data_IF_389284732619
#
_entry.id   IF_389284732619
#
_cell.length_a   1.000
_cell.length_b   1.000
_cell.length_c   1.000
_cell.angle_alpha   90.00
_cell.angle_beta   90.00
_cell.angle_gamma   90.00
#
_symmetry.space_group_name_H-M   'P 1'
#
loop_
_entity.id
_entity.type
_entity.pdbx_description
1 polymer ?
#
# COMPACT_ATOMS: atom_id res chain seq x y z
N UNK A 1 14.51 -27.73 -7.63
CA UNK A 1 14.55 -27.46 -6.42
C UNK A 1 13.45 -27.98 -5.65
N UNK A 2 13.00 -29.55 -5.08
CA UNK A 2 11.99 -30.28 -4.50
C UNK A 2 11.14 -29.11 -3.61
N UNK A 3 9.99 -28.56 -3.64
CA UNK A 3 9.30 -27.88 -2.25
C UNK A 3 9.49 -29.12 -1.32
N UNK A 4 9.33 -28.28 0.43
CA UNK A 4 9.46 -28.79 1.20
C UNK A 4 7.74 -29.15 1.58
N UNK A 5 7.47 -29.93 2.90
CA UNK A 5 6.41 -30.87 3.06
C UNK A 5 5.36 -29.83 2.98
N UNK A 6 5.29 -28.63 4.13
CA UNK A 6 4.16 -27.89 3.97
C UNK A 6 4.56 -26.90 2.72
N UNK A 7 4.97 -26.95 1.92
CA UNK A 7 4.88 -26.20 0.32
C UNK A 7 4.10 -27.40 -0.57
N UNK A 8 4.33 -28.25 -0.25
CA UNK A 8 3.37 -29.24 -0.84
C UNK A 8 2.01 -29.47 -0.97
N UNK A 9 1.60 -29.73 0.68
CA UNK A 9 0.42 -29.57 1.49
C UNK A 9 -0.26 -28.57 0.99
N UNK A 10 0.46 -27.24 0.82
CA UNK A 10 -0.15 -26.23 1.13
C UNK A 10 -0.46 -26.20 -0.38
N UNK A 11 0.12 -26.19 -1.43
CA UNK A 11 -0.10 -26.59 -3.29
C UNK A 11 -1.33 -27.48 -3.39
N UNK A 12 -1.25 -28.44 -2.84
CA UNK A 12 -1.84 -29.16 -3.04
C UNK A 12 -3.47 -28.59 -2.78
N UNK A 13 -4.07 -28.03 -1.59
CA UNK A 13 -4.92 -27.26 -1.02
C UNK A 13 -5.50 -26.45 -1.98
N UNK A 14 -4.84 -25.44 -2.34
CA UNK A 14 -4.89 -24.72 -3.31
C UNK A 14 -5.38 -25.19 -5.12
N UNK A 15 -4.68 -25.98 -5.46
CA UNK A 15 -5.00 -26.90 -6.53
C UNK A 15 -6.12 -27.29 -6.40
N UNK A 16 -6.63 -28.13 -5.22
CA UNK A 16 -7.89 -28.72 -4.96
C UNK A 16 -9.21 -27.58 -4.89
N UNK A 17 -8.74 -26.50 -4.64
CA UNK A 17 -9.95 -25.12 -4.23
C UNK A 17 -10.52 -25.03 -5.67
N UNK A 18 -8.90 -24.75 -6.91
CA UNK A 18 -8.85 -24.24 -8.37
C UNK A 18 -10.31 -25.65 -8.67
N UNK A 19 -9.46 -26.33 -8.96
CA UNK A 19 -10.45 -27.63 -9.12
C UNK A 19 -12.15 -27.60 -9.11
N UNK A 20 -12.23 -27.37 -7.88
CA UNK A 20 -13.98 -27.17 -6.96
C UNK A 20 -14.45 -26.36 -7.98
N UNK A 21 -13.49 -25.26 -8.12
CA UNK A 21 -14.32 -23.87 -8.66
C UNK A 21 -14.56 -24.34 -10.36
N UNK A 22 -13.34 -25.14 -10.70
CA UNK A 22 -13.78 -25.34 -12.27
C UNK A 22 -14.77 -26.18 -12.41
N UNK A 23 -15.09 -26.87 -11.53
CA UNK A 23 -16.08 -27.96 -11.58
C UNK A 23 -17.81 -27.14 -10.99
N UNK A 24 -17.76 -26.48 -10.78
CA UNK A 24 -18.88 -25.50 -10.02
C UNK A 24 -19.38 -26.07 -8.64
N UNK A 25 -18.17 -26.44 -8.07
CA UNK A 25 -18.77 -26.95 -6.38
C UNK A 25 -18.71 -26.10 -5.50
N UNK A 26 -18.94 -26.00 -4.05
CA UNK A 26 -19.08 -25.28 -3.20
C UNK A 26 -17.03 -25.38 -3.01
N UNK A 27 -16.72 -24.16 -2.69
CA UNK A 27 -15.22 -24.25 -1.72
C UNK A 27 -15.44 -24.33 0.05
N UNK A 28 -16.42 -24.62 -0.03
CA UNK A 28 -16.59 -24.17 1.84
C UNK A 28 -15.81 -25.17 2.72
N UNK A 29 -15.34 -26.39 2.69
CA UNK A 29 -14.88 -27.54 2.72
C UNK A 29 -12.87 -26.94 2.91
N UNK A 30 -12.69 -26.25 1.98
CA UNK A 30 -11.00 -25.81 1.90
C UNK A 30 -10.97 -24.61 2.10
N UNK A 31 -12.12 -23.69 3.17
CA UNK A 31 -12.45 -22.15 3.91
C UNK A 31 -12.47 -22.34 5.34
N UNK A 32 -11.83 -21.79 6.20
CA UNK A 32 -11.30 -21.31 6.92
C UNK A 32 -12.69 -20.80 7.36
N UNK A 33 -13.70 -20.49 8.61
CA UNK A 33 -14.80 -20.41 9.44
C UNK A 33 -15.26 -18.90 8.92
N UNK A 34 -14.26 -17.84 8.90
CA UNK A 34 -14.11 -16.44 8.69
C UNK A 34 -14.44 -15.91 7.09
N UNK A 35 -13.81 -16.86 6.03
CA UNK A 35 -13.44 -17.06 4.56
C UNK A 35 -15.09 -16.99 4.20
N UNK A 36 -15.53 -15.62 3.25
CA UNK A 36 -16.81 -15.49 2.85
C UNK A 36 -16.64 -16.39 1.48
N UNK A 37 -17.28 -17.79 1.18
CA UNK A 37 -17.58 -18.40 0.11
C UNK A 37 -18.10 -17.72 -1.08
N UNK A 38 -18.65 -16.72 -1.47
CA UNK A 38 -19.30 -16.42 -2.07
C UNK A 38 -18.12 -14.77 -2.44
N UNK A 39 -17.51 -14.44 -1.70
CA UNK A 39 -16.22 -13.81 -2.18
C UNK A 39 -15.11 -14.31 -3.28
N UNK A 40 -14.67 -15.70 -2.64
CA UNK A 40 -13.49 -16.57 -2.96
C UNK A 40 -14.32 -17.05 -4.30
N UNK A 41 -15.76 -17.43 -5.13
CA UNK A 41 -15.83 -17.83 -5.58
C UNK A 41 -15.79 -16.56 -6.83
N UNK A 42 -16.33 -15.18 -6.24
CA UNK A 42 -16.01 -14.37 -7.42
C UNK A 42 -14.59 -13.98 -7.77
N UNK A 43 -13.85 -14.00 -6.69
CA UNK A 43 -12.03 -13.22 -7.22
C UNK A 43 -11.35 -14.84 -7.94
N UNK A 44 -11.86 -16.03 -7.30
CA UNK A 44 -11.43 -16.86 -8.10
C UNK A 44 -11.84 -17.65 -9.39
N UNK A 45 -13.13 -17.04 -9.60
CA UNK A 45 -13.66 -17.64 -10.43
C UNK A 45 -13.03 -17.30 -12.52
N UNK A 46 -12.84 -16.42 -12.06
CA UNK A 46 -11.41 -16.01 -13.64
C UNK A 46 -10.16 -16.68 -13.63
N UNK A 47 -10.11 -17.29 -12.62
CA UNK A 47 -8.33 -17.68 -12.20
C UNK A 47 -8.72 -19.35 -12.64
N UNK A 48 -10.01 -19.70 -12.05
CA UNK A 48 -10.00 -21.27 -12.06
C UNK A 48 -10.69 -21.62 -13.58
N UNK A 49 -10.00 -21.28 -14.67
CA UNK A 49 -9.98 -21.39 -16.03
C UNK A 49 -9.47 -22.84 -16.37
N UNK A 50 -9.96 -23.75 -17.30
CA UNK A 50 -9.59 -25.11 -17.44
C UNK A 50 -8.50 -25.33 -17.65
N UNK A 51 -7.80 -23.95 -18.78
CA UNK A 51 -6.12 -24.44 -18.92
C UNK A 51 -5.07 -23.66 -17.02
N UNK A 52 -5.58 -23.26 -16.42
CA UNK A 52 -5.18 -22.59 -15.21
C UNK A 52 -4.25 -23.30 -14.84
N UNK A 53 -3.06 -23.43 -14.69
CA UNK A 53 -1.49 -23.43 -13.93
C UNK A 53 -0.73 -23.01 -13.00
N UNK A 54 -0.42 -23.39 -12.14
CA UNK A 54 0.26 -23.32 -10.80
C UNK A 54 1.39 -23.17 -11.11
N UNK A 55 2.45 -21.55 -11.80
CA UNK A 55 3.68 -21.80 -11.91
C UNK A 55 4.66 -21.41 -11.02
N UNK A 56 4.52 -21.35 -9.88
CA UNK A 56 5.25 -21.31 -8.68
C UNK A 56 4.06 -21.02 -7.07
N UNK A 57 4.67 -21.55 -6.76
CA UNK A 57 4.54 -21.16 -4.94
C UNK A 57 5.63 -20.92 -4.00
N UNK A 58 5.29 -19.56 -3.39
CA UNK A 58 6.58 -19.90 -2.28
C UNK A 58 5.64 -19.69 -0.56
N UNK A 59 6.04 -20.67 0.03
CA UNK A 59 5.73 -20.52 1.56
C UNK A 59 6.17 -19.61 2.72
N UNK A 60 5.95 -18.50 2.83
CA UNK A 60 7.07 -18.27 4.22
C UNK A 60 5.55 -17.58 5.33
N UNK A 61 5.76 -18.53 6.45
CA UNK A 61 5.04 -19.26 7.78
C UNK A 61 3.67 -19.74 6.79
N UNK A 62 3.03 -19.16 7.29
CA UNK A 62 1.06 -19.26 7.25
C UNK A 62 0.77 -18.59 5.99
N UNK A 63 1.69 -17.99 5.37
CA UNK A 63 1.25 -17.21 4.37
C UNK A 63 1.72 -17.85 2.80
N UNK A 64 1.07 -17.87 2.16
CA UNK A 64 1.21 -18.29 0.88
C UNK A 64 0.94 -17.43 -0.83
N UNK A 65 2.09 -17.26 -1.46
CA UNK A 65 1.81 -16.67 -2.60
C UNK A 65 1.80 -17.51 -3.95
N UNK A 66 0.91 -17.11 -4.72
CA UNK A 66 1.10 -18.33 -5.85
C UNK A 66 0.52 -17.32 -7.35
N UNK A 67 1.38 -17.86 -8.42
CA UNK A 67 1.31 -17.44 -9.75
C UNK A 67 0.54 -18.45 -9.84
N UNK A 68 -0.58 -18.05 -10.58
CA UNK A 68 -1.67 -18.91 -11.94
C UNK A 68 -1.42 -17.92 -13.22
N UNK A 69 -1.12 -18.85 -14.23
CA UNK A 69 -1.82 -18.62 -15.27
C UNK A 69 -2.43 -19.42 -16.36
N UNK A 70 -3.35 -18.45 -17.30
CA UNK A 70 -4.25 -19.27 -17.70
C UNK A 70 -4.35 -18.39 -19.26
N UNK A 71 -4.63 -19.01 -20.27
CA UNK A 71 -4.13 -18.28 -21.91
C UNK A 71 -3.37 -17.36 -21.59
N UNK A 72 -3.31 -16.35 -21.74
CA UNK A 72 -2.89 -14.82 -21.55
C UNK A 72 -2.65 -13.89 -20.51
N UNK A 73 -3.75 -14.37 -19.69
CA UNK A 73 -3.87 -13.63 -18.27
C UNK A 73 -2.88 -14.85 -17.46
N UNK A 74 -2.46 -13.84 -16.33
CA UNK A 74 -1.89 -14.04 -15.20
C UNK A 74 -2.38 -13.47 -13.83
N UNK A 75 -2.31 -14.31 -12.81
CA UNK A 75 -2.57 -13.84 -11.39
C UNK A 75 -1.24 -14.37 -10.02
N UNK A 76 -1.49 -13.13 -9.24
CA UNK A 76 -1.02 -13.60 -7.92
C UNK A 76 -2.14 -13.71 -7.14
N UNK A 77 -2.06 -14.56 -6.38
CA UNK A 77 -2.66 -15.15 -5.13
C UNK A 77 -2.45 -15.49 -4.09
N UNK A 78 -2.90 -14.64 -2.95
CA UNK A 78 -2.19 -14.71 -1.68
C UNK A 78 -3.09 -15.27 -0.83
N UNK A 79 -2.71 -16.34 -0.47
CA UNK A 79 -3.94 -16.55 0.83
C UNK A 79 -2.50 -17.11 2.20
N UNK A 80 -3.80 -16.89 3.44
CA UNK A 80 -3.58 -17.19 5.02
C UNK A 80 -3.57 -18.71 4.97
N UNK A 81 -3.13 -19.68 5.28
CA UNK A 81 -3.33 -21.30 5.75
C UNK A 81 -2.65 -21.93 6.84
N UNK A 82 -3.14 -21.41 8.05
CA UNK A 82 -2.45 -21.69 9.37
C UNK A 82 -2.98 -22.92 9.84
N UNK A 83 -3.62 -23.46 9.58
CA UNK A 83 -3.86 -25.00 10.36
C UNK A 83 -3.14 -26.22 9.07
N UNK A 84 -2.94 -25.14 7.68
CA UNK A 84 -2.21 -26.36 6.65
C UNK A 84 -3.51 -27.44 5.94
N UNK A 85 -4.48 -26.86 6.49
CA UNK A 85 -5.92 -28.07 5.99
C UNK A 85 -7.23 -27.07 5.70
N UNK A 86 -7.31 -25.23 5.51
CA UNK A 86 -8.25 -24.49 5.35
C UNK A 86 -7.54 -22.94 4.93
N UNK A 87 -7.50 -22.74 4.05
CA UNK A 87 -7.84 -21.16 3.33
C UNK A 87 -8.61 -20.48 4.66
N UNK A 88 -7.92 -19.20 5.32
CA UNK A 88 -8.26 -18.47 6.46
C UNK A 88 -8.31 -16.90 5.53
N UNK A 89 -7.58 -16.74 4.75
CA UNK A 89 -7.60 -15.56 4.17
C UNK A 89 -6.97 -15.63 2.56
N UNK A 90 -7.90 -14.60 1.49
CA UNK A 90 -7.52 -15.14 0.45
C UNK A 90 -7.23 -13.17 -0.62
N UNK A 91 -6.46 -13.17 -1.01
CA UNK A 91 -6.33 -12.08 -1.88
C UNK A 91 -5.93 -12.10 -3.64
N UNK A 92 -6.36 -11.89 -4.18
CA UNK A 92 -5.84 -12.24 -5.93
C UNK A 92 -5.65 -10.82 -6.55
N UNK A 93 -4.64 -10.59 -7.24
CA UNK A 93 -4.32 -9.69 -7.99
C UNK A 93 -4.17 -10.32 -9.65
N UNK A 94 -4.71 -9.47 -10.10
CA UNK A 94 -4.90 -9.68 -11.86
C UNK A 94 -2.93 -9.21 -12.49
N UNK A 95 -2.73 -9.70 -13.24
CA UNK A 95 -1.31 -9.35 -13.42
C UNK A 95 -1.80 -7.83 -14.19
N UNK A 96 -1.39 -6.94 -14.30
CA UNK A 96 -1.95 -5.52 -14.82
C UNK A 96 -1.13 -5.74 -16.63
N UNK A 97 -1.49 -5.15 -17.41
CA UNK A 97 -0.94 -5.17 -18.49
C UNK A 97 0.31 -3.88 -18.43
N UNK A 98 1.45 -4.65 -19.07
CA UNK A 98 2.80 -3.94 -19.11
C UNK A 98 2.33 -2.30 -19.00
N UNK A 99 2.70 -1.43 -18.50
CA UNK A 99 2.79 -0.26 -18.13
C UNK A 99 3.74 0.28 -18.79
N UNK A 100 3.98 0.61 -19.86
CA UNK A 100 5.10 1.45 -21.08
C UNK A 100 4.98 2.46 -20.84
N UNK A 101 4.93 3.15 -20.04
CA UNK A 101 5.36 5.16 -20.32
C UNK A 101 4.19 5.22 -19.41
N UNK A 102 4.80 6.22 -18.24
CA UNK A 102 4.45 7.12 -17.50
C UNK A 102 5.20 7.91 -18.32
N UNK A 103 4.99 9.12 -18.54
CA UNK A 103 5.87 10.15 -19.27
C UNK A 103 5.77 11.34 -18.52
N UNK A 104 6.57 10.96 -17.12
CA UNK A 104 7.18 12.15 -16.02
C UNK A 104 6.59 11.27 -15.03
N UNK A 105 6.84 11.18 -13.81
CA UNK A 105 6.29 10.76 -12.40
C UNK A 105 5.65 11.65 -11.78
N UNK A 106 5.04 11.67 -11.18
CA UNK A 106 4.70 12.70 -10.35
C UNK A 106 4.32 12.48 -8.70
N UNK A 107 4.05 13.96 -7.68
CA UNK A 107 4.42 13.74 -6.45
C UNK A 107 3.22 13.76 -5.62
N UNK A 108 3.05 13.43 -4.53
CA UNK A 108 2.02 13.73 -3.67
C UNK A 108 2.31 13.76 -2.28
N UNK A 109 2.93 14.83 -1.52
CA UNK A 109 3.13 14.84 -0.51
C UNK A 109 2.03 15.27 0.16
N UNK A 110 1.92 14.53 1.51
CA UNK A 110 0.87 14.38 2.58
C UNK A 110 1.31 14.56 3.98
N UNK A 111 0.62 15.89 4.57
CA UNK A 111 1.45 16.55 5.43
C UNK A 111 -0.17 16.29 6.32
N UNK A 112 0.14 16.12 8.09
CA UNK A 112 -1.04 16.33 8.64
C UNK A 112 -0.61 15.15 9.89
N UNK A 113 -0.89 15.49 11.29
CA UNK A 113 -0.48 15.30 12.69
C UNK A 113 -0.46 13.87 12.68
N UNK A 114 0.40 13.09 13.66
CA UNK A 114 0.59 11.62 14.00
C UNK A 114 -1.42 11.00 14.12
N UNK A 115 -1.84 10.12 13.56
CA UNK A 115 -3.06 9.68 13.61
C UNK A 115 -4.48 10.38 12.55
N UNK A 116 -3.86 11.37 11.78
CA UNK A 116 -4.85 12.31 10.82
C UNK A 116 -5.14 10.97 9.84
N UNK A 117 -4.64 9.79 9.68
CA UNK A 117 -4.78 9.02 8.40
C UNK A 117 -4.19 8.83 7.15
N UNK A 118 -2.99 9.86 6.99
CA UNK A 118 -2.09 9.84 6.04
C UNK A 118 -1.53 8.78 5.29
N UNK A 119 -1.40 7.41 6.04
CA UNK A 119 -0.77 6.28 5.55
C UNK A 119 -2.18 5.22 4.90
N UNK A 120 -3.38 6.31 5.24
CA UNK A 120 -4.96 5.05 4.56
C UNK A 120 -5.00 5.85 3.55
N UNK A 121 -4.56 7.39 3.31
CA UNK A 121 -4.88 7.60 2.27
C UNK A 121 -3.99 6.87 0.94
N UNK A 122 -2.28 7.31 1.57
CA UNK A 122 -1.61 6.61 0.29
C UNK A 122 -2.05 5.05 0.05
N UNK A 123 -2.77 4.22 0.65
CA UNK A 123 -3.33 3.12 0.39
C UNK A 123 -4.50 2.71 -0.45
N UNK A 124 -5.33 4.30 -0.26
CA UNK A 124 -6.60 4.21 -0.95
C UNK A 124 -6.25 4.68 -2.20
N UNK A 125 -5.61 5.72 -2.43
CA UNK A 125 -4.79 6.20 -3.60
C UNK A 125 -4.66 4.42 -4.25
N UNK A 126 -3.48 3.76 -3.98
CA UNK A 126 -3.19 2.81 -4.49
C UNK A 126 -4.05 1.73 -4.69
N UNK A 127 -4.68 1.97 -3.95
CA UNK A 127 -6.24 0.79 -4.97
C UNK A 127 -6.79 0.96 -5.61
N UNK A 128 -6.68 2.48 -6.00
CA UNK A 128 -7.79 3.14 -7.04
C UNK A 128 -7.08 3.79 -8.11
N UNK A 129 -5.99 3.59 -8.08
CA UNK A 129 -5.03 4.78 -8.89
C UNK A 129 -5.18 4.39 -10.62
N UNK A 130 -5.48 3.14 -10.73
CA UNK A 130 -5.21 2.79 -11.79
C UNK A 130 -3.80 2.24 -13.01
N UNK A 131 -2.87 3.54 -11.90
CA UNK A 131 -1.12 3.59 -12.62
C UNK A 131 -0.18 2.88 -11.12
N UNK A 132 0.41 2.48 -11.23
CA UNK A 132 1.50 2.22 -9.92
C UNK A 132 2.05 3.26 -9.23
N UNK A 133 1.74 3.38 -7.67
CA UNK A 133 1.79 4.53 -6.90
C UNK A 133 3.03 3.68 -5.70
N UNK A 134 4.55 4.14 -6.11
CA UNK A 134 5.16 4.08 -4.61
C UNK A 134 5.07 4.93 -3.45
N UNK A 135 4.37 3.55 -2.38
CA UNK A 135 4.07 4.45 -1.10
C UNK A 135 5.56 4.32 -0.86
N UNK A 136 6.18 5.63 0.25
CA UNK A 136 7.37 5.93 0.39
C UNK A 136 7.22 6.18 1.65
N UNK A 137 7.71 5.14 2.94
CA UNK A 137 7.12 5.84 4.16
C UNK A 137 8.91 5.99 4.86
N UNK A 138 9.11 7.45 5.52
CA UNK A 138 9.81 7.33 6.28
C UNK A 138 10.75 6.39 7.58
N UNK A 139 9.03 5.97 8.03
CA UNK A 139 9.47 5.15 9.40
C UNK A 139 10.07 3.49 8.67
N UNK A 140 9.44 3.04 7.59
CA UNK A 140 9.53 2.13 7.05
C UNK A 140 11.75 1.77 6.36
N UNK A 141 11.93 3.30 6.13
CA UNK A 141 13.44 3.18 5.88
C UNK A 141 14.12 3.38 7.11
N UNK A 142 13.88 4.35 8.14
CA UNK A 142 13.92 4.31 9.42
C UNK A 142 14.29 2.80 10.12
N UNK A 143 13.58 2.19 9.25
CA UNK A 143 13.27 1.15 10.37
C UNK A 143 14.56 -0.05 9.51
N UNK A 144 15.05 0.30 8.48
CA UNK A 144 16.43 -0.18 8.28
C UNK A 144 17.95 -0.43 9.04
N UNK A 145 17.62 0.70 9.44
CA UNK A 145 19.03 1.34 10.58
C UNK A 145 19.49 0.71 11.34
N UNK A 146 20.07 0.63 12.65
CA UNK A 146 20.49 -0.03 13.93
C UNK A 146 19.33 0.95 15.13
N UNK A 147 18.98 0.11 15.88
CA UNK A 147 17.94 0.97 16.98
C UNK A 147 18.26 2.35 17.55
N UNK A 148 19.26 2.27 17.77
CA UNK A 148 19.72 3.76 18.58
C UNK A 148 19.61 4.90 17.60
N UNK A 149 19.81 4.56 16.67
CA UNK A 149 19.36 5.42 15.15
C UNK A 149 18.09 5.97 14.54
N UNK A 150 17.50 5.10 15.32
CA UNK A 150 15.95 5.25 14.96
C UNK A 150 15.05 6.22 16.37
N UNK A 151 15.85 6.42 17.32
CA UNK A 151 15.40 7.52 18.20
C UNK A 151 15.75 8.80 18.12
N UNK A 152 17.12 8.51 17.59
CA UNK A 152 17.76 9.62 17.64
C UNK A 152 18.03 10.27 15.75
N UNK A 153 16.80 10.97 15.32
CA UNK A 153 17.15 11.06 13.90
C UNK A 153 17.99 12.40 13.48
N UNK A 154 18.16 13.43 14.82
CA UNK A 154 19.51 14.26 14.78
C UNK A 154 20.69 14.22 14.67
N UNK A 155 21.17 12.66 14.54
CA UNK A 155 21.73 11.70 14.55
C UNK A 155 22.50 10.88 13.39
N UNK A 156 21.58 11.40 12.50
CA UNK A 156 21.13 10.48 10.95
C UNK A 156 21.10 11.65 10.27
N UNK A 157 21.85 12.96 10.24
CA UNK A 157 21.06 13.86 8.93
C UNK A 157 21.01 13.79 7.47
N UNK A 158 22.13 12.83 7.34
CA UNK A 158 22.21 11.52 5.72
C UNK A 158 21.07 10.73 5.61
N UNK A 159 20.52 10.46 6.35
CA UNK A 159 19.43 9.17 6.10
C UNK A 159 18.13 10.21 5.88
N UNK A 160 18.06 11.06 6.49
CA UNK A 160 16.93 12.34 6.02
C UNK A 160 17.12 12.79 4.94
N UNK A 161 18.37 13.50 4.41
CA UNK A 161 18.54 13.54 3.39
C UNK A 161 18.31 12.89 2.25
N UNK A 162 18.96 11.38 2.34
CA UNK A 162 18.94 10.17 1.64
C UNK A 162 17.41 9.84 1.17
N UNK A 163 16.33 10.12 2.16
CA UNK A 163 14.82 9.99 2.18
C UNK A 163 14.54 10.67 1.33
N UNK A 164 14.93 11.71 0.54
CA UNK A 164 14.35 13.38 -0.12
C UNK A 164 14.90 13.15 -1.09
N UNK A 165 16.00 12.56 -1.72
CA UNK A 165 16.71 12.05 -2.41
C UNK A 165 16.30 10.81 -3.29
N UNK A 166 15.88 9.86 -2.26
CA UNK A 166 15.36 8.36 -2.72
C UNK A 166 13.76 8.69 -3.69
N UNK A 167 13.11 9.81 -3.10
CA UNK A 167 11.27 10.47 -3.57
C UNK A 167 11.86 10.58 -4.33
N UNK A 168 13.13 11.93 -5.01
CA UNK A 168 13.12 12.69 -6.35
C UNK A 168 14.15 11.89 -7.32
N UNK A 169 14.46 10.73 -6.71
CA UNK A 169 14.78 9.65 -7.53
C UNK A 169 14.02 8.70 -8.48
N UNK A 170 12.96 8.36 -7.46
CA UNK A 170 11.78 7.55 -7.99
C UNK A 170 10.96 8.40 -9.13
N UNK A 171 10.60 9.50 -8.76
CA UNK A 171 9.64 10.24 -9.45
C UNK A 171 10.46 11.27 -10.70
N UNK A 172 11.37 11.15 -11.01
CA UNK A 172 12.19 11.35 -12.22
C UNK A 172 12.32 10.05 -13.10
N UNK A 173 12.53 9.14 -12.21
CA UNK A 173 12.61 7.89 -13.23
C UNK A 173 11.15 7.42 -13.80
N UNK A 174 10.12 8.28 -13.32
CA UNK A 174 8.66 8.03 -14.05
C UNK A 174 7.88 7.35 -13.07
N UNK A 175 8.03 7.24 -11.81
CA UNK A 175 7.19 6.88 -10.81
C UNK A 175 6.03 7.78 -10.11
N UNK A 176 5.09 7.24 -10.23
CA UNK A 176 4.41 7.91 -9.10
C UNK A 176 4.64 7.69 -8.12
N UNK A 177 4.68 8.68 -7.22
CA UNK A 177 4.99 8.94 -5.74
C UNK A 177 3.91 9.77 -4.34
N UNK A 178 3.68 8.82 -3.46
CA UNK A 178 2.52 9.33 -2.34
C UNK A 178 3.73 9.00 -1.42
N UNK A 179 4.08 10.62 -0.55
CA UNK A 179 4.86 10.08 1.25
C UNK A 179 4.34 11.04 1.59
N UNK A 180 4.71 10.97 2.71
CA UNK A 180 4.03 11.51 4.38
C UNK A 180 5.39 12.53 4.36
N UNK A 181 4.72 13.67 4.83
CA UNK A 181 5.65 15.09 5.21
C UNK A 181 6.90 14.69 6.21
N UNK A 182 6.14 13.86 7.67
CA UNK A 182 7.07 13.29 8.24
C UNK A 182 7.91 14.05 9.27
N UNK A 183 7.60 15.05 9.82
CA UNK A 183 8.32 16.86 9.96
C UNK A 183 9.08 17.04 9.24
N UNK A 184 9.08 16.97 8.01
CA UNK A 184 10.16 17.86 6.92
C UNK A 184 9.54 19.12 6.16
N UNK A 185 10.10 20.05 5.83
CA UNK A 185 9.53 21.37 6.11
C UNK A 185 8.54 21.04 4.28
N UNK A 186 7.85 21.96 4.10
CA UNK A 186 7.46 21.58 2.98
C UNK A 186 8.67 22.69 1.57
N UNK A 187 9.69 23.46 2.05
CA UNK A 187 10.30 23.91 1.17
C UNK A 187 11.74 22.89 0.68
N UNK A 188 12.16 21.46 1.51
CA UNK A 188 12.77 20.57 1.62
C UNK A 188 11.97 19.85 0.56
N UNK A 189 10.88 19.29 0.34
CA UNK A 189 10.51 18.70 -0.38
C UNK A 189 10.28 19.31 -2.04
N UNK A 190 10.39 20.79 -1.98
CA UNK A 190 10.31 21.66 -3.01
C UNK A 190 11.71 21.67 -4.07
N UNK A 191 12.82 21.96 -2.90
CA UNK A 191 13.90 21.38 -3.50
C UNK A 191 14.48 20.06 -3.91
N UNK A 192 13.61 19.31 -3.36
CA UNK A 192 14.04 17.98 -3.62
C UNK A 192 13.64 17.38 -4.87
N UNK A 193 12.29 17.69 -5.08
CA UNK A 193 11.82 17.09 -6.05
C UNK A 193 11.63 18.25 -7.56
N UNK A 194 12.46 19.25 -7.52
CA UNK A 194 12.23 20.44 -8.24
C UNK A 194 11.26 20.48 -9.20
N UNK A 195 11.53 20.27 -10.71
CA UNK A 195 10.68 19.71 -11.37
C UNK A 195 9.49 18.55 -11.98
N UNK A 196 9.34 18.19 -10.79
CA UNK A 196 8.59 17.13 -10.31
C UNK A 196 6.83 17.43 -10.52
N UNK A 197 6.14 17.19 -11.20
CA UNK A 197 4.38 17.96 -10.83
C UNK A 197 4.23 17.58 -9.18
N UNK A 198 4.22 18.27 -8.60
CA UNK A 198 3.94 17.42 -6.96
C UNK A 198 2.58 18.45 -6.23
N UNK A 199 1.95 17.69 -5.68
CA UNK A 199 0.75 18.20 -5.17
C UNK A 199 0.92 18.07 -3.57
N UNK A 200 0.45 18.88 -2.85
CA UNK A 200 0.31 19.07 -1.52
C UNK A 200 -0.63 18.60 -0.69
N UNK A 201 -0.96 17.70 -0.17
CA UNK A 201 -2.16 17.77 0.64
C UNK A 201 -2.37 17.80 2.03
N UNK A 202 -2.87 17.92 3.17
CA UNK A 202 -3.06 18.77 4.11
C UNK A 202 -4.44 17.94 4.78
N UNK A 203 -3.61 16.98 5.61
CA UNK A 203 -5.10 16.32 6.67
C UNK A 203 -5.46 16.81 7.77
N UNK A 204 -6.47 17.06 8.08
CA UNK A 204 -6.52 18.18 10.17
C UNK A 204 -7.85 16.78 10.57
N UNK A 205 -7.59 17.20 12.05
CA UNK A 205 -7.94 16.66 12.61
C UNK A 205 -8.15 16.60 14.44
N UNK A 206 -9.35 17.01 14.31
CA UNK A 206 -9.79 17.31 16.25
C UNK A 206 -8.43 16.73 17.18
N UNK A 207 -7.36 17.23 17.88
CA UNK A 207 -7.16 16.26 18.80
C UNK A 207 -7.08 15.29 19.89
N UNK A 208 -8.82 15.79 20.02
CA UNK A 208 -9.61 14.36 21.35
C UNK A 208 -9.18 13.37 20.32
N UNK A 209 -9.70 13.35 19.06
CA UNK A 209 -9.72 11.82 17.95
C UNK A 209 -8.45 12.03 17.90
N UNK A 210 -7.62 12.49 17.71
CA UNK A 210 -6.37 12.21 17.90
C UNK A 210 -6.19 11.01 18.73
N UNK A 211 -6.03 11.80 19.84
CA UNK A 211 -5.84 11.06 20.84
C UNK A 211 -6.45 9.84 20.93
N UNK A 212 -7.70 9.63 20.83
CA UNK A 212 -8.69 8.55 20.85
C UNK A 212 -8.23 7.30 19.94
N UNK A 213 -7.90 7.94 18.59
CA UNK A 213 -7.40 7.17 18.02
C UNK A 213 -5.41 6.25 18.08
N UNK A 214 -4.78 7.37 18.28
CA UNK A 214 -3.66 6.75 19.23
C UNK A 214 -3.37 5.54 20.37
N UNK A 215 -4.46 6.27 21.31
CA UNK A 215 -5.06 5.18 22.11
C UNK A 215 -5.21 3.31 21.43
N UNK A 216 -6.21 3.64 20.41
CA UNK A 216 -6.85 2.68 19.67
C UNK A 216 -5.89 1.67 19.08
N UNK A 217 -4.57 2.33 18.81
CA UNK A 217 -3.80 1.82 17.74
C UNK A 217 -2.46 0.95 18.34
N UNK A 218 -2.32 1.85 19.53
CA UNK A 218 -1.23 1.34 20.79
C UNK A 218 -0.17 2.02 20.51
N UNK A 219 0.13 2.91 19.95
CA UNK A 219 0.92 3.95 19.78
C UNK A 219 1.78 4.78 20.63
N UNK A 220 2.69 5.19 21.13
CA UNK A 220 3.53 6.04 22.07
C UNK A 220 2.37 7.52 22.57
N UNK A 221 2.18 7.14 24.11
CA UNK A 221 0.91 8.54 24.57
C UNK A 221 1.67 9.93 23.85
N UNK A 222 0.91 10.66 23.51
CA UNK A 222 1.22 11.99 23.23
C UNK A 222 2.17 12.14 21.78
N UNK A 223 2.21 11.58 20.97
CA UNK A 223 2.53 11.63 19.78
C UNK A 223 1.48 12.43 19.33
N UNK A 224 0.21 12.30 18.90
CA UNK A 224 -0.55 13.37 18.36
C UNK A 224 -0.77 14.72 18.89
N UNK A 225 -0.51 14.71 20.08
CA UNK A 225 -0.27 16.49 20.90
C UNK A 225 0.99 17.21 20.07
N UNK A 226 2.07 16.35 20.38
CA UNK A 226 3.57 17.20 19.74
C UNK A 226 2.91 17.37 17.85
N UNK A 227 2.63 16.59 17.15
CA UNK A 227 2.63 16.79 15.63
C UNK A 227 1.56 18.14 15.56
N UNK A 228 0.65 18.94 16.15
CA UNK A 228 -0.60 19.30 15.97
C UNK A 228 0.35 21.02 15.37
N UNK A 229 1.44 20.75 15.66
CA UNK A 229 2.01 22.10 14.86
C UNK A 229 2.84 21.67 13.17
N UNK A 230 2.20 20.36 13.14
CA UNK A 230 2.93 20.08 11.84
C UNK A 230 2.31 20.48 10.41
N UNK A 231 1.73 21.81 10.69
CA UNK A 231 0.30 22.59 9.35
C UNK A 231 1.23 23.92 9.49
N UNK A 232 2.64 24.24 10.93
CA UNK A 232 3.12 25.46 10.62
C UNK A 232 4.08 25.82 9.27
N UNK A 233 4.02 26.64 8.33
CA UNK A 233 4.66 26.64 7.22
C UNK A 233 4.68 26.55 5.83
N UNK A 234 3.43 25.50 5.93
CA UNK A 234 2.82 24.56 4.87
C UNK A 234 1.53 25.34 4.28
N UNK A 235 1.72 25.20 2.83
CA UNK A 235 0.53 25.45 2.22
C UNK A 235 0.44 24.24 0.83
N UNK A 236 -1.27 24.20 1.06
CA UNK A 236 -1.75 23.10 0.47
C UNK A 236 -2.32 22.80 -0.71
N UNK A 237 -2.35 22.23 -1.97
CA UNK A 237 -3.34 22.15 -3.12
C UNK A 237 -5.01 21.86 -2.56
N UNK A 238 -4.73 21.12 -1.26
CA UNK A 238 -6.18 20.12 -1.40
C UNK A 238 -5.92 20.05 0.34
N UNK A 239 -7.29 20.27 1.17
CA UNK A 239 -7.23 20.13 2.73
C UNK A 239 -8.28 19.31 2.85
N UNK A 240 -8.13 18.24 3.85
CA UNK A 240 -9.46 17.26 3.87
C UNK A 240 -9.48 17.54 5.75
N UNK A 241 -10.42 17.71 6.26
CA UNK A 241 -10.80 17.55 7.56
C UNK A 241 -11.16 15.78 8.02
N UNK A 242 -10.42 15.39 8.71
CA UNK A 242 -10.67 14.04 9.07
C UNK A 242 -11.10 13.16 10.35
N UNK A 243 -11.90 14.58 11.35
CA UNK A 243 -12.38 14.15 12.24
C UNK A 243 -13.32 13.30 12.32
N UNK A 244 -14.13 13.28 11.24
CA UNK A 244 -15.49 12.54 11.56
C UNK A 244 -15.41 11.15 10.51
N UNK A 245 -14.21 10.54 10.24
CA UNK A 245 -13.55 9.22 9.67
C UNK A 245 -14.18 9.37 8.10
N UNK A 246 -14.05 10.24 7.15
CA UNK A 246 -14.46 10.50 6.12
C UNK A 246 -13.93 9.03 5.29
N UNK A 247 -14.59 8.26 4.23
CA UNK A 247 -13.78 7.32 3.64
C UNK A 247 -12.63 7.82 2.62
N UNK A 248 -12.04 6.76 3.05
CA UNK A 248 -10.24 7.57 2.41
C UNK A 248 -10.60 7.16 1.22
N UNK A 249 -11.03 6.46 0.40
CA UNK A 249 -11.55 6.73 -0.65
C UNK A 249 -11.51 7.48 -1.75
N UNK A 250 -12.84 8.41 -1.21
CA UNK A 250 -13.45 9.80 -1.60
C UNK A 250 -12.40 10.35 -1.24
N UNK A 251 -11.71 10.57 -0.15
CA UNK A 251 -10.63 11.70 -0.57
C UNK A 251 -9.64 11.52 -1.18
N UNK A 252 -8.93 10.21 -1.94
CA UNK A 252 -8.13 9.30 -2.56
C UNK A 252 -8.75 9.89 -4.21
N UNK A 253 -9.93 9.66 -4.69
CA UNK A 253 -10.35 9.97 -5.68
C UNK A 253 -10.09 11.39 -5.60
N UNK A 254 -10.41 12.60 -5.18
CA UNK A 254 -10.04 14.04 -5.40
C UNK A 254 -9.01 14.11 -5.74
N UNK A 255 -7.88 13.88 -4.56
CA UNK A 255 -6.41 13.82 -4.83
C UNK A 255 -5.76 12.96 -6.18
N UNK A 256 -6.48 12.13 -6.99
CA UNK A 256 -5.94 11.75 -7.88
C UNK A 256 -6.68 12.27 -8.79
N UNK A 257 -7.45 13.27 -9.07
CA UNK A 257 -8.41 13.52 -10.42
C UNK A 257 -7.60 15.26 -9.87
N UNK A 258 -7.06 15.76 -8.64
CA UNK A 258 -6.20 17.01 -8.80
C UNK A 258 -5.11 16.34 -9.34
N UNK A 259 -4.40 15.72 -9.03
CA UNK A 259 -3.05 15.25 -9.62
C UNK A 259 -2.86 14.92 -11.20
N UNK A 260 -4.35 13.93 -11.77
CA UNK A 260 -4.19 14.34 -13.28
C UNK A 260 -4.36 15.92 -13.76
N UNK A 261 -4.40 16.78 -13.47
CA UNK A 261 -4.90 17.90 -13.85
C UNK A 261 -3.71 18.86 -13.79
N UNK A 262 -2.95 18.54 -12.97
CA UNK A 262 -1.54 19.20 -13.09
C UNK A 262 -0.75 19.09 -14.24
N UNK A 263 -0.31 20.16 -14.93
CA UNK A 263 0.15 19.65 -15.91
C UNK A 263 1.91 19.42 -16.11
N UNK A 264 1.84 18.55 -17.29
CA UNK A 264 3.59 17.87 -17.54
C UNK A 264 4.56 18.89 -16.49
N UNK A 265 5.37 18.91 -16.10
CA UNK A 265 6.50 20.05 -15.35
C UNK A 265 6.81 20.91 -16.78
N UNK A 266 6.54 22.33 -16.48
CA UNK A 266 7.20 22.99 -17.27
C UNK A 266 8.43 23.20 -17.40
N UNK A 267 9.51 22.51 -18.64
CA UNK A 267 10.68 23.06 -18.59
C UNK A 267 11.23 24.09 -19.09
#
# INVERSE_FOLDING_TARGET
MSLTEPARERRALFESLLERLRDGLPPAELLGPLVDQTRVTELLGPVALADARIGWIRVNGERVDAVVTAGKSQWRVVFGCASGRAIDSLDVFERPERFDGITGGRAVVINGPSGAGKSMLMRAMQQIAGVPFVIFDEPELIGTVQPEYRIWRDRAPALHRGYLDAIASLAHAGNHVAVPAAGHDQAEFVTALGDVPTLTVGLTCELEVLVARERRTGRWGGIATDSMTIHQGWTYDLEFDTTDEPNPLDIARQVLDRLQRLGPATR
#
